data_IF_087755723062
#
_entry.id   IF_087755723062
#
_cell.length_a   1.000
_cell.length_b   1.000
_cell.length_c   1.000
_cell.angle_alpha   90.00
_cell.angle_beta   90.00
_cell.angle_gamma   90.00
#
_symmetry.space_group_name_H-M   'P 1'
#
loop_
_entity.id
_entity.type
_entity.pdbx_description
1 polymer ?
#
# COMPACT_ATOMS: atom_id res chain seq x y z
N UNK A 1 3.62 -19.38 -14.35
CA UNK A 1 3.16 -18.73 -15.52
C UNK A 1 2.85 -17.54 -15.57
N UNK A 2 3.70 -16.35 -15.92
CA UNK A 2 3.28 -15.45 -15.58
C UNK A 2 2.40 -14.72 -16.97
N UNK A 3 1.41 -14.35 -16.69
CA UNK A 3 0.96 -13.44 -17.91
C UNK A 3 1.08 -11.72 -17.69
N UNK A 4 2.13 -11.68 -18.74
CA UNK A 4 1.73 -10.14 -19.00
C UNK A 4 0.94 -9.60 -20.22
N UNK A 5 0.13 -8.57 -19.50
CA UNK A 5 -1.03 -7.84 -20.09
C UNK A 5 -0.77 -6.70 -19.97
N UNK A 6 -0.06 -6.21 -21.06
CA UNK A 6 0.00 -4.54 -21.34
C UNK A 6 -0.70 -4.27 -22.09
N UNK A 7 -2.38 -3.40 -21.53
CA UNK A 7 -3.14 -2.82 -22.35
C UNK A 7 -2.77 -1.57 -22.91
N UNK A 8 -2.26 -1.17 -23.61
CA UNK A 8 -2.72 0.37 -24.42
C UNK A 8 -4.30 0.53 -24.88
N UNK A 9 -4.35 1.71 -25.26
CA UNK A 9 -5.68 2.44 -25.75
C UNK A 9 -6.45 1.79 -26.87
N UNK A 10 -5.24 0.93 -27.98
CA UNK A 10 -5.48 0.23 -28.96
C UNK A 10 -5.99 -1.19 -29.29
N UNK A 11 -5.83 -1.55 -27.66
CA UNK A 11 -6.18 -3.14 -27.18
C UNK A 11 -5.13 -4.28 -27.23
N UNK A 12 -3.96 -3.95 -27.58
CA UNK A 12 -2.85 -5.23 -28.21
C UNK A 12 -2.47 -5.41 -26.52
N UNK A 13 -2.66 -7.23 -26.50
CA UNK A 13 -2.64 -8.06 -25.42
C UNK A 13 -1.14 -8.97 -25.42
N UNK A 14 -0.51 -8.91 -25.02
CA UNK A 14 0.80 -9.90 -24.80
C UNK A 14 0.26 -11.09 -23.70
N UNK A 15 0.64 -12.53 -24.17
CA UNK A 15 0.60 -13.76 -23.74
C UNK A 15 1.60 -14.20 -24.20
N UNK A 16 2.34 -14.24 -22.81
CA UNK A 16 3.84 -15.27 -22.81
C UNK A 16 3.19 -16.94 -22.42
N UNK A 17 1.98 -17.62 -22.40
CA UNK A 17 1.41 -18.62 -21.67
C UNK A 17 1.82 -20.19 -22.82
N UNK A 18 2.86 -19.69 -23.55
CA UNK A 18 3.36 -21.00 -24.50
C UNK A 18 4.86 -21.39 -23.76
N UNK A 19 4.86 -22.61 -23.63
CA UNK A 19 5.57 -23.40 -23.11
C UNK A 19 6.69 -24.04 -23.57
N UNK A 20 6.53 -23.68 -25.29
CA UNK A 20 7.08 -24.45 -26.64
C UNK A 20 8.61 -23.29 -26.24
N UNK A 21 9.67 -23.90 -26.79
CA UNK A 21 10.93 -23.14 -26.72
C UNK A 21 11.23 -22.97 -27.93
N UNK A 22 10.07 -23.32 -28.90
CA UNK A 22 10.40 -22.58 -30.66
C UNK A 22 9.81 -21.04 -31.00
N UNK A 23 9.29 -20.24 -29.80
CA UNK A 23 9.19 -18.71 -30.50
C UNK A 23 7.80 -18.49 -29.13
N UNK A 24 7.75 -17.37 -29.02
CA UNK A 24 6.78 -16.56 -27.93
C UNK A 24 5.52 -16.27 -29.33
N UNK A 25 4.45 -16.09 -29.32
CA UNK A 25 3.66 -16.08 -30.32
C UNK A 25 2.83 -14.57 -29.57
N UNK A 26 2.76 -13.40 -30.10
CA UNK A 26 1.85 -12.27 -30.21
C UNK A 26 0.32 -12.48 -30.36
N UNK A 27 -0.45 -12.56 -29.51
CA UNK A 27 -1.97 -12.89 -29.67
C UNK A 27 -2.32 -11.20 -30.05
N UNK A 28 -2.61 -10.81 -31.36
CA UNK A 28 -3.14 -9.86 -31.64
C UNK A 28 -2.17 -8.22 -32.36
N UNK A 29 -1.37 -8.63 -33.18
CA UNK A 29 -0.40 -7.87 -33.64
C UNK A 29 -1.57 -6.51 -34.20
N UNK A 30 -1.20 -5.54 -34.00
CA UNK A 30 -1.42 -4.26 -34.89
C UNK A 30 -0.42 -3.97 -35.90
N UNK A 31 -0.80 -4.01 -37.25
CA UNK A 31 -0.19 -3.83 -38.53
C UNK A 31 1.19 -2.96 -38.37
N UNK A 32 1.05 -2.25 -37.48
CA UNK A 32 2.54 -0.91 -37.33
C UNK A 32 3.06 -1.39 -36.13
N UNK A 33 3.30 -3.32 -35.31
CA UNK A 33 3.96 -3.14 -34.21
C UNK A 33 5.04 -4.02 -34.78
N UNK A 34 6.40 -3.79 -35.12
CA UNK A 34 7.64 -4.55 -35.34
C UNK A 34 8.01 -5.15 -33.81
N UNK A 35 8.38 -6.34 -33.99
CA UNK A 35 9.09 -7.00 -32.65
C UNK A 35 9.96 -7.71 -33.12
N UNK A 36 11.58 -7.61 -32.69
CA UNK A 36 12.49 -7.74 -32.68
C UNK A 36 13.60 -9.07 -31.63
N UNK A 37 13.10 -10.31 -32.08
CA UNK A 37 13.52 -11.04 -30.39
C UNK A 37 15.77 -10.99 -30.54
N UNK A 38 15.82 -10.36 -30.28
CA UNK A 38 17.22 -9.39 -30.14
C UNK A 38 18.50 -10.41 -29.15
N UNK A 39 17.54 -11.96 -28.56
CA UNK A 39 18.91 -12.90 -28.44
C UNK A 39 18.30 -14.17 -27.44
N UNK A 40 17.97 -15.34 -27.83
CA UNK A 40 17.98 -16.32 -27.00
C UNK A 40 19.36 -17.02 -27.05
N UNK A 41 19.98 -17.37 -26.07
CA UNK A 41 20.80 -18.57 -25.63
C UNK A 41 20.60 -19.61 -24.62
N UNK A 42 19.18 -19.99 -24.64
CA UNK A 42 18.38 -20.81 -23.62
C UNK A 42 18.22 -20.36 -22.12
N UNK A 43 18.56 -18.89 -21.80
CA UNK A 43 18.93 -18.76 -20.66
C UNK A 43 18.17 -17.37 -20.55
N UNK A 44 18.12 -16.73 -21.19
CA UNK A 44 17.93 -15.25 -21.63
C UNK A 44 17.09 -15.18 -22.63
N UNK A 45 15.81 -14.69 -22.71
CA UNK A 45 15.22 -13.89 -23.85
C UNK A 45 14.76 -12.39 -23.36
N UNK A 46 15.24 -11.66 -24.88
CA UNK A 46 15.14 -10.11 -24.52
C UNK A 46 14.44 -9.24 -26.20
N UNK A 47 13.40 -8.69 -25.14
CA UNK A 47 12.16 -8.29 -26.47
C UNK A 47 12.25 -7.06 -26.55
N UNK A 48 11.99 -6.28 -27.30
CA UNK A 48 12.08 -4.80 -28.52
C UNK A 48 10.61 -5.16 -28.94
N UNK A 49 9.80 -4.17 -28.43
CA UNK A 49 8.71 -3.57 -29.12
C UNK A 49 8.56 -2.14 -30.06
N UNK A 50 8.36 -2.28 -30.87
CA UNK A 50 8.34 -1.07 -31.53
C UNK A 50 7.05 -0.86 -32.01
N UNK A 51 6.40 0.50 -31.68
CA UNK A 51 5.10 1.07 -32.04
C UNK A 51 5.30 2.33 -33.53
N UNK A 52 4.65 2.36 -34.20
CA UNK A 52 4.35 3.83 -35.47
C UNK A 52 4.58 4.53 -34.85
N UNK A 53 4.59 5.38 -34.03
CA UNK A 53 3.94 6.86 -33.92
C UNK A 53 4.16 7.07 -32.01
N UNK A 54 4.90 6.44 -31.27
CA UNK A 54 5.25 6.69 -30.08
C UNK A 54 6.26 5.04 -29.65
N UNK A 55 7.55 5.43 -28.95
CA UNK A 55 8.96 4.96 -28.99
C UNK A 55 7.83 3.96 -27.76
N UNK A 56 7.33 2.71 -27.89
CA UNK A 56 7.38 2.12 -26.69
C UNK A 56 7.94 1.03 -26.59
N UNK A 57 9.02 1.25 -25.54
CA UNK A 57 9.93 0.21 -24.95
C UNK A 57 9.63 -0.68 -24.06
N UNK A 58 9.68 -1.95 -24.51
CA UNK A 58 9.69 -2.76 -23.85
C UNK A 58 10.49 -3.92 -23.45
N UNK A 59 11.25 -4.47 -22.52
CA UNK A 59 12.43 -5.06 -22.16
C UNK A 59 11.88 -6.34 -21.08
N UNK A 60 11.70 -7.33 -21.24
CA UNK A 60 11.33 -8.53 -20.20
C UNK A 60 12.78 -9.53 -20.30
N UNK A 61 13.56 -9.49 -19.42
CA UNK A 61 14.86 -10.50 -19.15
C UNK A 61 13.70 -11.61 -18.19
N UNK A 62 14.26 -12.77 -19.17
CA UNK A 62 13.63 -14.32 -17.84
C UNK A 62 14.71 -14.68 -18.00
N UNK A 63 14.73 -15.53 -16.82
CA UNK A 63 16.11 -16.66 -16.13
C UNK A 63 15.22 -17.92 -16.58
N UNK A 64 16.36 -18.82 -16.61
CA UNK A 64 16.16 -20.42 -17.36
C UNK A 64 15.68 -21.16 -15.95
N UNK A 65 15.67 -20.38 -14.56
CA UNK A 65 14.97 -20.97 -13.62
C UNK A 65 13.65 -20.77 -13.03
N UNK A 66 13.22 -20.24 -14.36
CA UNK A 66 11.55 -19.84 -14.35
C UNK A 66 10.96 -19.52 -13.34
N UNK A 67 11.29 -18.44 -12.37
CA UNK A 67 11.16 -17.81 -11.28
C UNK A 67 11.20 -16.21 -11.26
N UNK A 68 12.04 -15.53 -12.06
CA UNK A 68 12.50 -14.64 -12.14
C UNK A 68 12.31 -13.77 -13.43
N UNK A 69 11.30 -13.05 -13.23
CA UNK A 69 11.20 -12.12 -14.74
C UNK A 69 11.65 -10.61 -14.17
N UNK A 70 12.41 -9.75 -14.89
CA UNK A 70 12.96 -8.30 -14.11
C UNK A 70 12.50 -8.03 -15.97
N UNK A 71 11.90 -6.97 -15.40
CA UNK A 71 11.43 -5.97 -16.62
C UNK A 71 12.46 -4.83 -16.37
N UNK A 72 13.50 -4.66 -17.10
CA UNK A 72 14.06 -3.14 -17.04
C UNK A 72 13.26 -2.67 -18.44
N UNK A 73 13.21 -1.37 -18.24
CA UNK A 73 12.35 -0.11 -18.85
C UNK A 73 11.44 -0.31 -20.06
N UNK A 74 10.39 0.07 -19.44
CA UNK A 74 8.53 -0.18 -19.39
C UNK A 74 8.37 1.12 -20.20
N UNK A 75 8.87 1.73 -21.56
CA UNK A 75 8.47 3.34 -21.86
C UNK A 75 7.06 3.40 -22.31
N UNK A 76 6.12 3.83 -22.47
CA UNK A 76 5.12 4.39 -23.24
C UNK A 76 4.57 5.64 -22.57
N UNK A 77 4.44 6.43 -23.82
CA UNK A 77 4.19 7.34 -24.48
C UNK A 77 2.71 7.83 -24.63
N UNK A 78 1.53 7.84 -23.83
CA UNK A 78 0.43 8.17 -24.52
C UNK A 78 -0.49 9.37 -23.69
N UNK A 79 -0.60 10.10 -23.74
CA UNK A 79 -1.39 11.58 -23.29
C UNK A 79 -1.95 11.51 -21.84
N UNK A 80 -0.97 11.11 -21.15
CA UNK A 80 -1.38 11.45 -19.11
C UNK A 80 -2.08 10.32 -18.99
N UNK A 81 -2.10 8.95 -18.88
CA UNK A 81 -2.38 7.55 -18.15
C UNK A 81 -2.02 6.82 -19.08
N UNK A 82 -0.93 6.35 -18.15
CA UNK A 82 -0.24 4.47 -18.01
C UNK A 82 -0.58 3.59 -17.34
N UNK A 83 -0.95 2.47 -17.38
CA UNK A 83 -1.61 1.63 -17.02
C UNK A 83 -0.60 0.49 -17.06
N UNK A 84 0.25 -0.24 -16.14
CA UNK A 84 1.11 -1.47 -16.02
C UNK A 84 -0.06 -2.07 -15.39
N UNK A 85 -0.19 -3.58 -16.21
CA UNK A 85 -0.80 -4.42 -15.20
C UNK A 85 0.05 -5.60 -15.12
N UNK A 86 0.73 -5.54 -14.11
CA UNK A 86 1.90 -7.12 -13.89
C UNK A 86 0.81 -8.13 -12.75
N UNK A 87 0.27 -9.28 -13.99
CA UNK A 87 -0.37 -10.95 -13.01
C UNK A 87 0.77 -11.63 -12.86
N UNK A 88 1.10 -11.33 -11.33
CA UNK A 88 1.67 -12.59 -10.76
C UNK A 88 0.94 -13.84 -10.79
N UNK A 89 2.20 -14.89 -11.17
CA UNK A 89 1.57 -16.68 -10.80
C UNK A 89 2.09 -17.25 -9.67
N UNK A 90 2.61 -16.33 -8.94
CA UNK A 90 3.54 -16.49 -8.11
C UNK A 90 5.21 -16.49 -7.86
N UNK A 91 5.81 -15.59 -8.54
CA UNK A 91 6.95 -15.22 -8.57
C UNK A 91 7.80 -14.30 -8.39
N UNK A 92 8.63 -14.39 -7.76
CA UNK A 92 9.27 -13.14 -7.28
C UNK A 92 9.69 -11.70 -8.20
N UNK A 93 8.73 -11.13 -8.57
CA UNK A 93 8.97 -9.94 -9.88
C UNK A 93 9.72 -8.68 -9.08
N UNK A 94 10.95 -8.02 -9.63
CA UNK A 94 11.55 -6.88 -9.38
C UNK A 94 10.96 -6.00 -10.63
N UNK A 95 10.25 -5.22 -10.57
CA UNK A 95 10.47 -4.19 -11.55
C UNK A 95 11.16 -2.70 -10.81
N UNK A 96 11.94 -2.44 -12.10
CA UNK A 96 13.16 -1.67 -11.60
C UNK A 96 12.74 -0.27 -12.56
N UNK A 97 12.47 1.21 -12.00
CA UNK A 97 12.05 2.57 -12.13
C UNK A 97 12.19 2.64 -13.59
N UNK A 98 10.79 3.27 -14.42
CA UNK A 98 10.95 3.92 -15.32
C UNK A 98 10.89 5.38 -15.07
N UNK A 99 11.94 6.09 -15.61
CA UNK A 99 11.50 7.54 -15.35
C UNK A 99 11.08 7.96 -16.29
N UNK A 100 9.87 8.92 -15.72
CA UNK A 100 8.94 10.75 -16.51
C UNK A 100 7.58 10.23 -16.03
N UNK A 101 6.88 9.27 -15.54
CA UNK A 101 5.81 9.22 -15.21
C UNK A 101 4.90 8.53 -14.22
N UNK A 102 4.00 8.91 -13.72
CA UNK A 102 3.30 8.00 -12.44
C UNK A 102 2.51 6.76 -13.41
N UNK A 103 2.91 5.28 -12.25
CA UNK A 103 2.26 4.21 -12.57
C UNK A 103 1.25 3.53 -12.10
N UNK A 104 0.25 3.10 -12.27
CA UNK A 104 -0.94 1.81 -11.88
C UNK A 104 -0.40 0.38 -12.24
N UNK A 105 -0.09 -0.26 -10.76
CA UNK A 105 0.61 -1.62 -10.44
C UNK A 105 -0.50 -2.15 -10.11
N UNK A 106 -0.41 -3.63 -10.63
CA UNK A 106 -1.06 -4.42 -9.41
C UNK A 106 -0.41 -5.92 -9.72
N UNK A 107 -0.35 -5.83 -8.88
CA UNK A 107 0.62 -7.41 -8.44
C UNK A 107 0.25 -8.83 -8.51
N UNK A 108 -1.36 -8.62 -7.70
CA UNK A 108 -2.55 -9.61 -8.09
C UNK A 108 -2.04 -10.61 -7.11
N UNK A 109 -1.03 -11.16 -7.00
CA UNK A 109 -0.41 -12.71 -5.76
C UNK A 109 0.50 -13.12 -5.99
N UNK A 110 1.65 -13.14 -4.84
CA UNK A 110 2.86 -13.73 -4.81
C UNK A 110 3.48 -13.31 -3.74
N UNK A 111 4.44 -13.78 -3.61
CA UNK A 111 5.40 -12.30 -2.41
C UNK A 111 6.25 -11.90 -3.47
N UNK A 112 5.31 -10.09 -3.17
CA UNK A 112 6.46 -9.63 -4.80
C UNK A 112 6.98 -8.03 -4.02
N UNK A 113 7.90 -7.96 -4.63
CA UNK A 113 8.55 -6.68 -4.81
C UNK A 113 8.91 -5.70 -5.44
N UNK A 114 8.25 -4.44 -5.05
CA UNK A 114 7.83 -3.39 -6.18
C UNK A 114 8.78 -2.31 -5.73
N UNK A 115 9.13 -1.54 -6.58
CA UNK A 115 10.41 -0.04 -6.47
C UNK A 115 9.01 0.94 -7.47
N UNK A 116 8.46 1.53 -6.82
CA UNK A 116 8.33 2.58 -7.56
C UNK A 116 8.89 3.64 -7.85
N UNK A 117 8.90 4.74 -8.82
CA UNK A 117 9.77 6.41 -9.35
C UNK A 117 9.35 7.27 -8.48
N UNK A 118 9.99 8.18 -8.84
CA UNK A 118 9.99 9.33 -8.27
C UNK A 118 8.69 10.35 -8.79
N UNK A 119 7.99 9.34 -9.26
CA UNK A 119 6.55 10.78 -9.01
C UNK A 119 5.17 9.82 -8.41
N UNK A 120 3.75 10.37 -8.50
CA UNK A 120 2.77 10.02 -7.58
C UNK A 120 2.31 8.97 -8.29
N UNK A 121 2.73 7.58 -8.21
CA UNK A 121 2.40 6.41 -8.13
C UNK A 121 0.72 5.76 -7.60
N UNK A 122 0.26 4.98 -7.74
CA UNK A 122 -0.65 4.11 -7.41
C UNK A 122 -0.45 2.31 -7.36
N UNK A 123 -0.12 2.00 -6.47
CA UNK A 123 0.69 0.67 -6.47
C UNK A 123 -0.43 -0.33 -5.64
N UNK A 124 -0.94 -1.53 -5.98
CA UNK A 124 -2.10 -2.46 -5.68
C UNK A 124 -0.79 -3.78 -5.49
N UNK A 125 -0.64 -4.35 -4.38
CA UNK A 125 0.17 -5.44 -4.10
C UNK A 125 -0.15 -6.79 -3.87
N UNK A 126 -1.51 -6.78 -3.64
CA UNK A 126 -2.33 -8.22 -4.03
C UNK A 126 -2.50 -9.03 -2.94
N UNK A 127 -2.13 -10.04 -2.89
CA UNK A 127 -2.18 -11.55 -2.32
C UNK A 127 -0.95 -11.91 -2.05
N UNK A 128 -0.29 -11.65 -0.88
CA UNK A 128 1.05 -12.29 -0.59
C UNK A 128 1.17 -11.62 0.93
N UNK A 129 2.82 -11.66 1.07
CA UNK A 129 3.78 -10.87 2.06
C UNK A 129 4.38 -9.78 1.11
N UNK A 130 4.03 -8.94 1.12
CA UNK A 130 4.98 -7.94 -0.31
C UNK A 130 5.69 -7.31 -0.03
N UNK A 131 6.54 -6.61 -0.86
CA UNK A 131 7.56 -5.32 -0.31
C UNK A 131 7.31 -3.91 -1.26
N UNK A 132 6.65 -2.98 -1.19
CA UNK A 132 6.58 -2.35 -1.78
C UNK A 132 7.47 -0.79 -1.26
N UNK A 133 8.47 -0.41 -2.32
CA UNK A 133 9.14 0.96 -1.75
C UNK A 133 8.51 1.71 -2.96
N UNK A 134 7.69 2.76 -2.79
CA UNK A 134 6.90 3.71 -3.13
C UNK A 134 7.98 4.57 -3.75
N UNK A 135 9.27 5.93 -3.45
CA UNK A 135 10.32 6.21 -3.19
C UNK A 135 9.58 7.89 -3.40
N UNK A 136 10.04 8.84 -4.34
CA UNK A 136 9.34 9.86 -4.15
C UNK A 136 8.33 10.09 -4.67
N UNK A 137 7.89 11.39 -4.53
CA UNK A 137 5.94 11.09 -5.20
C UNK A 137 4.81 10.98 -4.10
N UNK A 138 3.69 11.62 -4.25
CA UNK A 138 2.88 11.60 -3.40
C UNK A 138 1.65 10.44 -3.67
N UNK A 139 1.97 9.11 -3.14
CA UNK A 139 1.70 7.65 -3.60
C UNK A 139 0.84 7.59 -2.51
N UNK A 140 -0.39 6.53 -3.76
CA UNK A 140 -1.08 5.43 -3.15
C UNK A 140 -0.99 4.12 -3.08
N UNK A 141 -0.89 3.25 -1.78
CA UNK A 141 -0.12 1.92 -1.99
C UNK A 141 -1.17 1.07 -1.09
N UNK A 142 -2.22 0.00 -2.16
CA UNK A 142 -2.24 -0.90 -1.51
C UNK A 142 -1.24 -2.60 -0.93
N UNK A 143 -1.87 -2.61 0.26
CA UNK A 143 -1.18 -4.40 0.25
C UNK A 143 -1.91 -5.37 0.27
N UNK A 144 -3.29 -4.93 0.22
CA UNK A 144 -4.59 -5.82 0.13
C UNK A 144 -4.93 -7.37 1.18
N UNK A 145 -3.93 -8.30 0.56
CA UNK A 145 -4.15 -9.25 1.75
C UNK A 145 -2.71 -9.90 1.97
N UNK A 146 -2.58 -10.04 2.98
CA UNK A 146 -1.24 -10.90 3.23
C UNK A 146 -0.29 -9.81 4.66
N UNK A 147 0.95 -10.38 4.55
CA UNK A 147 2.03 -9.38 6.07
C UNK A 147 2.41 -8.83 4.99
N UNK A 148 2.28 -7.58 4.60
CA UNK A 148 3.13 -6.56 3.89
C UNK A 148 3.88 -5.29 4.72
N UNK A 149 4.72 -5.16 3.56
CA UNK A 149 5.84 -4.07 4.11
C UNK A 149 5.68 -2.74 3.24
N UNK A 150 5.31 -1.98 3.99
CA UNK A 150 4.93 -0.56 2.39
C UNK A 150 5.74 0.45 3.37
N UNK A 151 6.58 1.03 2.39
CA UNK A 151 7.13 2.43 2.65
C UNK A 151 6.68 3.28 1.19
N UNK A 152 6.42 4.59 1.85
CA UNK A 152 6.27 5.82 1.04
C UNK A 152 7.32 6.35 0.75
N UNK A 153 8.52 6.79 1.31
CA UNK A 153 9.32 7.31 1.46
C UNK A 153 9.20 8.56 1.33
N UNK A 154 9.50 9.55 0.25
CA UNK A 154 9.31 11.15 0.42
C UNK A 154 8.13 11.58 -0.43
N UNK A 155 7.25 12.24 0.01
CA UNK A 155 6.09 12.41 0.04
C UNK A 155 5.08 12.75 0.50
N UNK A 156 3.97 12.87 0.48
CA UNK A 156 2.72 13.01 1.26
C UNK A 156 1.57 12.04 0.58
N UNK A 157 1.89 10.34 1.25
CA UNK A 157 1.73 9.28 1.17
C UNK A 157 0.49 9.08 1.69
N UNK A 158 -0.43 7.82 0.75
CA UNK A 158 -1.90 7.08 1.64
C UNK A 158 -1.31 5.69 1.39
N UNK A 159 -0.90 5.01 2.14
CA UNK A 159 -0.80 3.70 2.93
C UNK A 159 -1.73 2.78 3.41
N UNK A 160 -2.13 1.76 3.05
CA UNK A 160 -3.17 1.02 3.06
C UNK A 160 -2.77 -0.68 3.22
N UNK A 161 -2.63 -1.11 4.79
CA UNK A 161 -2.12 -2.38 4.80
C UNK A 161 -3.12 -3.34 4.11
N UNK A 162 -4.19 -3.20 4.35
CA UNK A 162 -5.50 -4.33 4.31
C UNK A 162 -5.99 -5.41 5.54
N UNK A 163 -5.38 -6.81 4.82
CA UNK A 163 -5.57 -8.05 5.96
C UNK A 163 -4.05 -8.81 6.17
N UNK A 164 -4.09 -9.01 7.25
CA UNK A 164 -3.28 -9.46 7.39
C UNK A 164 -1.99 -8.55 8.69
N UNK A 165 -0.72 -8.91 9.01
CA UNK A 165 0.01 -8.26 9.58
C UNK A 165 1.10 -7.42 9.12
N UNK A 166 0.70 -6.17 8.84
CA UNK A 166 1.05 -5.13 8.18
C UNK A 166 2.48 -4.37 8.61
N UNK A 167 3.22 -3.56 8.18
CA UNK A 167 4.66 -2.87 8.40
C UNK A 167 4.78 -1.63 7.28
N UNK A 168 3.82 -0.76 7.61
CA UNK A 168 3.93 0.64 7.02
C UNK A 168 4.70 1.61 7.56
N UNK A 169 5.69 2.44 6.83
CA UNK A 169 6.35 3.63 7.17
C UNK A 169 5.85 4.54 6.07
N UNK A 170 5.50 5.69 6.21
CA UNK A 170 4.85 7.21 5.48
C UNK A 170 6.43 7.19 5.24
N UNK A 171 7.22 8.13 6.23
CA UNK A 171 8.71 8.34 5.59
C UNK A 171 8.63 10.19 5.93
N UNK A 172 8.83 10.90 4.46
CA UNK A 172 8.97 12.16 4.75
C UNK A 172 7.90 13.19 4.27
N UNK A 173 6.87 13.27 4.70
CA UNK A 173 5.86 13.98 4.31
C UNK A 173 4.67 14.20 5.12
N UNK A 174 3.26 14.28 4.72
CA UNK A 174 2.10 14.27 5.89
C UNK A 174 1.45 12.90 5.34
N UNK A 175 1.74 11.69 5.85
CA UNK A 175 1.27 10.49 5.44
C UNK A 175 -0.30 10.45 6.31
N UNK A 176 -0.88 9.57 5.28
CA UNK A 176 -2.10 8.66 5.47
C UNK A 176 -2.01 7.41 5.87
N UNK A 177 -1.80 6.74 7.06
CA UNK A 177 -1.83 5.25 7.32
C UNK A 177 -2.83 4.69 7.88
N UNK A 178 -3.27 3.19 7.20
CA UNK A 178 -4.26 2.52 7.74
C UNK A 178 -4.00 1.47 7.45
N UNK A 179 -3.62 0.52 8.68
CA UNK A 179 -3.26 -1.25 9.00
C UNK A 179 -4.32 -1.87 8.89
N UNK A 180 -5.95 -1.69 8.94
CA UNK A 180 -6.70 -2.68 8.44
C UNK A 180 -7.07 -3.49 9.62
N UNK A 181 -6.98 -4.88 8.91
CA UNK A 181 -7.37 -5.64 9.81
C UNK A 181 -6.66 -6.52 10.38
N UNK A 182 -5.93 -7.10 11.54
CA UNK A 182 -5.35 -7.81 12.48
C UNK A 182 -4.20 -6.47 12.73
N UNK A 183 -3.07 -7.17 13.46
CA UNK A 183 -2.38 -6.15 14.09
C UNK A 183 -0.91 -5.49 13.79
N UNK A 184 -1.09 -3.88 13.14
CA UNK A 184 0.22 -3.86 12.49
C UNK A 184 0.99 -3.28 13.33
N UNK A 185 1.75 -2.32 12.56
CA UNK A 185 2.93 -1.62 12.95
C UNK A 185 2.82 -0.33 12.13
N UNK A 186 2.41 0.76 12.70
CA UNK A 186 2.75 2.12 11.98
C UNK A 186 3.85 3.12 12.44
N UNK A 187 4.53 3.72 11.32
CA UNK A 187 5.24 4.61 11.79
C UNK A 187 5.14 5.43 10.47
N UNK A 188 4.59 6.90 10.89
CA UNK A 188 4.37 8.22 10.49
C UNK A 188 5.60 8.50 9.78
N UNK A 189 6.73 8.65 10.56
CA UNK A 189 7.95 9.94 10.01
C UNK A 189 8.34 10.76 10.61
N UNK A 190 8.66 11.95 9.57
CA UNK A 190 8.59 12.73 9.72
C UNK A 190 7.57 14.01 8.95
N UNK A 191 6.72 14.87 9.48
CA UNK A 191 5.93 15.55 9.28
C UNK A 191 4.46 15.19 10.22
N UNK A 192 3.27 15.77 9.59
CA UNK A 192 2.22 15.56 10.05
C UNK A 192 1.52 13.99 9.75
N UNK A 193 1.23 13.32 10.55
CA UNK A 193 1.01 11.94 9.84
C UNK A 193 -0.29 11.87 10.93
N UNK A 194 -1.21 10.65 9.54
CA UNK A 194 -2.50 10.36 9.81
C UNK A 194 -2.59 8.99 10.50
N UNK A 195 -2.79 8.47 11.33
CA UNK A 195 -2.94 7.13 11.88
C UNK A 195 -4.71 6.64 11.47
N UNK A 196 -5.22 5.92 11.30
CA UNK A 196 -6.44 5.57 10.15
C UNK A 196 -6.64 4.36 11.59
N UNK A 197 -8.53 4.40 12.16
CA UNK A 197 -8.37 3.39 12.43
C UNK A 197 -10.35 3.16 12.03
N UNK A 198 -9.82 2.85 10.43
CA UNK A 198 -11.45 1.81 9.98
C UNK A 198 -11.92 0.58 10.03
N UNK A 199 -11.10 -0.07 10.60
CA UNK A 199 -11.79 -1.31 11.19
C UNK A 199 -12.07 -1.30 12.77
N UNK A 200 -12.97 -2.63 12.61
CA UNK A 200 -13.53 -2.83 14.00
C UNK A 200 -12.20 -3.16 15.17
N UNK A 201 -12.46 -2.10 16.23
CA UNK A 201 -11.74 -2.74 17.45
C UNK A 201 -11.97 -4.20 18.05
N UNK A 202 -11.18 -4.70 18.14
CA UNK A 202 -11.31 -6.12 18.66
C UNK A 202 -9.52 -6.60 19.76
N UNK A 203 -9.61 -7.74 20.36
CA UNK A 203 -8.87 -8.04 20.82
C UNK A 203 -7.44 -8.77 19.84
N UNK A 204 -7.66 -9.01 18.49
CA UNK A 204 -7.03 -9.80 17.59
C UNK A 204 -6.73 -8.49 16.49
N UNK A 205 -6.97 -7.34 16.63
CA UNK A 205 -6.99 -5.75 15.85
C UNK A 205 -6.20 -5.18 16.65
N UNK A 206 -4.82 -4.93 16.82
CA UNK A 206 -4.72 -3.53 17.93
C UNK A 206 -3.04 -3.48 17.03
N UNK A 207 -3.18 -1.62 16.81
CA UNK A 207 -1.93 -1.63 15.89
C UNK A 207 -1.09 -0.72 16.54
N UNK A 208 0.14 -1.12 16.55
CA UNK A 208 1.02 -0.18 16.87
C UNK A 208 1.22 0.87 16.05
N UNK A 209 1.71 2.38 16.99
CA UNK A 209 2.19 3.31 16.25
C UNK A 209 3.07 3.76 17.55
N UNK A 210 4.35 3.35 16.20
CA UNK A 210 5.78 3.69 16.89
C UNK A 210 5.95 5.04 17.38
N UNK A 211 5.91 6.19 16.56
CA UNK A 211 6.78 7.19 16.50
C UNK A 211 5.88 8.48 16.75
N UNK A 212 4.22 7.90 16.93
CA UNK A 212 3.28 9.30 17.49
C UNK A 212 4.14 10.66 17.75
N UNK A 213 3.71 11.87 17.50
CA UNK A 213 3.97 12.89 18.13
C UNK A 213 3.00 13.80 17.89
N UNK A 214 2.40 14.07 19.33
CA UNK A 214 1.21 14.51 19.99
C UNK A 214 1.12 16.50 18.88
N UNK A 215 2.47 16.93 18.82
CA UNK A 215 2.81 18.03 18.21
C UNK A 215 1.82 18.09 16.66
N UNK A 216 2.16 16.97 16.13
CA UNK A 216 2.28 17.15 14.42
C UNK A 216 0.91 15.86 14.26
N UNK A 217 1.06 15.19 14.96
CA UNK A 217 0.34 13.83 14.11
C UNK A 217 -1.29 14.07 14.93
N UNK A 218 -2.18 13.02 13.98
CA UNK A 218 -3.20 12.85 14.44
C UNK A 218 -3.62 11.43 14.03
N UNK A 219 -4.73 10.97 15.11
CA UNK A 219 -5.39 9.72 15.15
C UNK A 219 -6.35 10.16 14.69
N UNK A 220 -6.88 9.08 13.48
CA UNK A 220 -8.67 8.96 12.97
C UNK A 220 -9.31 8.07 13.07
N UNK A 221 -10.20 8.70 13.57
CA UNK A 221 -11.22 7.48 13.91
C UNK A 221 -12.81 7.18 13.19
N UNK A 222 -12.95 5.98 12.15
CA UNK A 222 -13.60 6.03 11.17
C UNK A 222 -15.48 5.97 12.41
N UNK A 223 -15.99 6.71 12.33
CA UNK A 223 -16.93 6.66 13.21
C UNK A 223 -18.67 5.54 12.48
N UNK A 224 -18.66 4.67 11.57
CA UNK A 224 -19.05 4.22 10.96
C UNK A 224 -18.73 2.25 12.04
N UNK A 225 -17.16 2.70 12.40
CA UNK A 225 -16.61 1.72 13.21
C UNK A 225 -16.64 1.85 14.69
N UNK A 226 -16.61 3.03 15.14
CA UNK A 226 -15.85 3.90 16.40
C UNK A 226 -17.87 4.77 16.16
N UNK A 227 -18.96 4.01 16.45
CA UNK A 227 -19.90 4.19 16.53
C UNK A 227 -20.45 5.29 17.52
N UNK A 228 -19.91 4.99 18.17
CA UNK A 228 -20.01 6.22 19.63
C UNK A 228 -18.95 7.42 19.99
N UNK A 229 -18.40 7.68 19.04
CA UNK A 229 -16.85 9.18 19.23
C UNK A 229 -17.85 10.11 18.88
N UNK A 230 -18.80 9.70 18.29
CA UNK A 230 -19.61 11.33 17.74
C UNK A 230 -19.48 11.30 16.70
N UNK A 231 -19.77 13.20 16.23
CA UNK A 231 -19.76 13.37 14.64
C UNK A 231 -18.81 13.56 14.14
N UNK A 232 -18.16 14.07 12.57
CA UNK A 232 -17.23 13.92 12.16
C UNK A 232 -16.47 15.43 12.93
N UNK A 233 -15.26 15.69 12.79
CA UNK A 233 -14.64 16.73 13.12
C UNK A 233 -14.07 16.12 14.79
N UNK A 234 -13.06 16.90 15.14
CA UNK A 234 -12.03 17.09 16.15
C UNK A 234 -12.99 16.11 17.18
N UNK A 235 -12.36 15.03 17.89
CA UNK A 235 -13.20 14.66 19.14
C UNK A 235 -13.42 15.62 20.23
N UNK A 236 -15.00 15.07 20.76
CA UNK A 236 -15.50 16.30 21.78
C UNK A 236 -14.73 16.00 23.54
N UNK A 237 -15.04 17.22 23.85
CA UNK A 237 -13.82 16.95 25.26
C UNK A 237 -14.41 16.03 26.14
N UNK A 238 -15.63 15.63 25.84
CA UNK A 238 -15.90 14.84 27.50
C UNK A 238 -16.25 13.33 26.68
N UNK A 239 -15.52 12.99 25.61
CA UNK A 239 -15.21 11.75 24.87
C UNK A 239 -14.00 11.04 25.08
N UNK A 240 -13.04 12.10 25.69
CA UNK A 240 -11.45 11.93 25.65
C UNK A 240 -11.25 11.43 27.38
N UNK A 241 -10.93 10.46 27.87
CA UNK A 241 -9.99 10.07 29.19
C UNK A 241 -8.70 9.63 29.28
N UNK A 242 -8.04 9.97 30.17
CA UNK A 242 -6.71 9.70 30.57
C UNK A 242 -6.99 8.96 31.57
N UNK A 243 -6.44 7.74 31.88
CA UNK A 243 -6.76 6.82 32.40
C UNK A 243 -6.83 5.54 32.04
N UNK A 244 -7.06 4.22 33.45
CA UNK A 244 -6.74 2.96 32.92
C UNK A 244 -8.11 2.46 32.55
N UNK A 245 -9.39 3.33 32.40
CA UNK A 245 -10.68 2.94 31.72
C UNK A 245 -11.86 4.07 32.00
N UNK A 246 -12.84 4.26 31.52
CA UNK A 246 -13.75 5.01 31.35
C UNK A 246 -14.08 5.60 33.23
N UNK A 247 -14.57 6.96 32.98
CA UNK A 247 -14.59 7.34 34.40
C UNK A 247 -16.25 7.83 34.46
N UNK A 248 -16.77 8.04 33.43
CA UNK A 248 -18.39 8.76 32.99
C UNK A 248 -19.08 7.88 31.45
N UNK A 249 -20.19 8.31 32.17
CA UNK A 249 -20.92 7.35 30.30
C UNK A 249 -20.56 8.29 29.32
N UNK A 250 -19.76 9.59 29.50
CA UNK A 250 -19.26 9.77 28.08
C UNK A 250 -17.81 9.52 27.37
N UNK A 251 -17.11 9.20 28.04
CA UNK A 251 -15.76 8.84 27.38
C UNK A 251 -15.63 7.46 26.95
N UNK A 252 -15.36 7.87 25.50
CA UNK A 252 -15.01 7.02 24.55
C UNK A 252 -13.92 6.34 24.03
N UNK A 253 -13.00 7.94 24.45
CA UNK A 253 -11.20 7.25 24.18
C UNK A 253 -10.71 7.46 25.17
N UNK A 254 -10.09 5.95 25.53
CA UNK A 254 -9.39 6.08 26.96
C UNK A 254 -7.87 6.19 26.82
N UNK A 255 -6.77 6.75 26.78
CA UNK A 255 -5.56 6.64 27.12
C UNK A 255 -4.74 6.35 27.92
N UNK A 256 -4.04 5.23 28.31
CA UNK A 256 -3.38 4.49 29.13
C UNK A 256 -2.08 5.20 29.02
N UNK A 257 -1.59 6.66 29.94
CA UNK A 257 -0.42 7.07 29.44
C UNK A 257 0.66 6.11 30.71
N UNK A 258 0.49 5.39 31.28
CA UNK A 258 1.32 4.65 32.18
C UNK A 258 1.79 3.34 30.98
N UNK A 259 0.80 2.61 29.85
CA UNK A 259 1.42 1.42 29.30
C UNK A 259 1.31 2.13 27.77
N UNK A 260 0.75 3.20 27.33
CA UNK A 260 0.61 3.72 26.10
C UNK A 260 -0.54 3.07 25.46
N UNK A 261 -1.56 2.56 25.77
CA UNK A 261 -2.26 1.57 25.41
C UNK A 261 -3.97 2.78 25.11
N UNK A 262 -4.53 3.09 23.93
CA UNK A 262 -5.74 3.17 23.16
C UNK A 262 -6.42 2.12 23.39
N UNK A 263 -7.80 2.79 24.37
CA UNK A 263 -9.23 1.62 24.27
C UNK A 263 -10.37 2.51 24.26
N UNK A 264 -11.00 1.74 23.07
CA UNK A 264 -12.53 2.39 22.77
C UNK A 264 -13.45 1.58 23.24
N UNK A 265 -14.34 2.61 24.42
CA UNK A 265 -15.01 2.11 24.96
C UNK A 265 -16.87 2.50 24.38
N UNK A 266 -17.76 1.59 24.09
CA UNK A 266 -18.70 1.97 23.61
C UNK A 266 -19.38 2.39 24.03
N UNK A 267 -19.68 2.60 25.84
CA UNK A 267 -20.89 2.49 26.78
C UNK A 267 -20.46 3.19 28.20
N UNK A 268 -19.15 3.58 27.95
CA UNK A 268 -19.00 4.64 29.04
C UNK A 268 -18.20 3.66 30.19
N UNK A 269 -18.49 4.34 31.31
CA UNK A 269 -18.71 3.61 33.20
C UNK A 269 -19.51 2.90 33.35
N UNK A 270 -18.87 1.56 33.03
CA UNK A 270 -20.22 0.28 34.02
C UNK A 270 -20.63 -0.45 33.42
N UNK A 271 -20.37 -0.38 31.85
CA UNK A 271 -21.02 -1.71 31.13
C UNK A 271 -20.18 -2.54 30.68
N UNK A 272 -19.72 -2.69 29.29
CA UNK A 272 -18.93 -3.36 28.37
C UNK A 272 -17.56 -2.95 28.69
N UNK A 273 -16.88 -4.23 29.06
CA UNK A 273 -15.39 -3.51 29.12
C UNK A 273 -14.69 -2.66 27.73
N UNK A 274 -13.94 -1.74 27.91
CA UNK A 274 -12.63 -1.20 27.12
C UNK A 274 -11.93 -2.23 25.80
N UNK A 275 -12.65 -1.99 24.71
CA UNK A 275 -11.40 -2.41 24.26
C UNK A 275 -10.43 -1.80 23.37
N UNK A 276 -8.80 -2.32 23.87
CA UNK A 276 -8.01 -2.16 23.51
C UNK A 276 -7.48 -1.89 21.60
N UNK A 277 -7.12 -0.93 20.92
CA UNK A 277 -7.55 -0.70 19.67
C UNK A 277 -5.94 -0.09 19.21
N UNK A 278 -5.20 0.81 19.77
CA UNK A 278 -3.92 0.59 19.56
C UNK A 278 -3.26 1.02 20.59
N UNK A 279 -1.68 1.12 20.45
CA UNK A 279 -0.70 0.83 21.50
C UNK A 279 0.79 1.43 20.76
N UNK A 280 0.38 3.03 21.39
CA UNK A 280 1.31 4.31 21.74
C UNK A 280 2.65 3.72 22.32
N UNK A 281 3.56 4.82 22.10
CA UNK A 281 4.53 4.68 23.15
C UNK A 281 4.17 5.13 24.91
N UNK A 282 4.92 4.75 25.51
CA UNK A 282 4.04 5.16 27.45
C UNK A 282 4.45 6.29 27.49
N UNK A 283 3.81 7.44 28.44
CA UNK A 283 3.93 8.76 28.99
C UNK A 283 3.60 9.99 27.62
N UNK A 284 3.02 9.97 27.00
CA UNK A 284 2.74 10.90 25.62
C UNK A 284 1.59 11.51 26.93
N UNK A 285 1.67 12.90 25.93
CA UNK A 285 0.81 14.10 26.39
C UNK A 285 -0.41 14.23 25.47
N UNK A 286 -1.00 13.49 25.48
CA UNK A 286 -2.23 13.61 24.48
C UNK A 286 -3.83 13.98 25.24
N UNK A 287 -4.04 14.62 24.08
CA UNK A 287 -5.43 15.83 24.37
C UNK A 287 -6.69 15.25 23.64
N UNK A 288 -7.65 15.59 23.35
CA UNK A 288 -8.80 15.37 22.43
C UNK A 288 -8.55 15.71 21.19
N UNK A 289 -7.62 16.83 21.11
CA UNK A 289 -7.24 17.34 19.57
C UNK A 289 -6.35 16.65 19.01
N UNK A 290 -5.60 15.44 19.52
CA UNK A 290 -5.00 14.62 18.77
C UNK A 290 -5.53 13.19 18.15
N UNK A 291 -7.24 13.59 18.22
CA UNK A 291 -7.95 12.48 17.43
C UNK A 291 -9.02 13.32 16.61
N UNK A 292 -9.10 12.86 15.28
CA UNK A 292 -10.18 13.74 14.54
C UNK A 292 -10.84 12.31 14.34
N UNK A 293 -12.23 12.95 14.35
CA UNK A 293 -13.18 11.45 13.93
C UNK A 293 -14.16 11.83 12.48
N UNK A 294 -13.98 10.76 11.24
CA UNK A 294 -14.34 10.67 9.94
C UNK A 294 -16.18 10.28 9.93
#
# INVERSE_FOLDING_TARGET
>A
MAVFQAFNAAGVGFDMSSTDSSGWAFIGAHPSVSTDLVYDNGTIAEYEVYGSSLVDYFTARYWSDGYTVIIDDLFYENNGADVLTIQDLGLYTTVDALQGYAWYVNLNGGHDTFHGNDYDDVIRAGAGNDFVYANDGDDIVYGDQGGDKLFGDWGDDDLYGGSGRDALSGGAGSDYLSGGADNDQLTGGSGKDYFVFDTRPSRTNVDRIVDFRPSDDTIMLDNQVFTRVGRDGWLSGGAFNIGSGARDSSDRIIYNKQTGALLYDADGYGGVAAVKFAQLNAGLTLTKADFFVL
#
